data_IF_707649854317
#
_entry.id   IF_707649854317
#
_cell.length_a   1.000
_cell.length_b   1.000
_cell.length_c   1.000
_cell.angle_alpha   90.00
_cell.angle_beta   90.00
_cell.angle_gamma   90.00
#
_symmetry.space_group_name_H-M   'P 1'
#
loop_
_entity.id
_entity.type
_entity.pdbx_description
1 polymer ?
#
# COMPACT_ATOMS: atom_id res chain seq x y z
N UNK A 1 5.89 -21.54 -34.78
CA UNK A 1 6.48 -21.19 -33.86
C UNK A 1 6.58 -19.18 -34.08
N UNK A 2 5.79 -18.59 -34.57
CA UNK A 2 6.15 -17.58 -34.58
C UNK A 2 4.65 -16.75 -33.31
N UNK A 3 3.92 -17.46 -33.20
CA UNK A 3 2.44 -16.72 -32.13
C UNK A 3 2.92 -16.55 -30.91
N UNK A 4 4.22 -17.21 -30.09
CA UNK A 4 4.80 -17.01 -28.52
C UNK A 4 5.47 -16.08 -28.66
N UNK A 5 6.88 -15.67 -29.55
CA UNK A 5 7.35 -14.39 -29.51
C UNK A 5 6.76 -13.03 -29.62
N UNK A 6 5.73 -13.27 -30.57
CA UNK A 6 4.80 -11.77 -30.97
C UNK A 6 3.50 -11.73 -29.57
N UNK A 7 3.55 -12.58 -28.97
CA UNK A 7 2.60 -12.62 -27.63
C UNK A 7 3.66 -11.97 -26.34
N UNK A 8 4.70 -12.49 -26.22
CA UNK A 8 5.83 -11.83 -25.27
C UNK A 8 6.37 -10.63 -25.80
N UNK A 9 6.56 -10.68 -27.00
CA UNK A 9 6.68 -8.69 -27.32
C UNK A 9 5.46 -7.72 -27.23
N UNK A 10 4.29 -8.70 -27.36
CA UNK A 10 3.57 -7.81 -27.49
C UNK A 10 3.12 -7.01 -25.40
N UNK A 11 3.41 -8.20 -24.70
CA UNK A 11 3.28 -7.73 -23.53
C UNK A 11 4.54 -7.12 -22.42
N UNK A 12 5.82 -7.14 -23.45
CA UNK A 12 6.70 -6.31 -23.25
C UNK A 12 6.68 -5.38 -23.78
N UNK A 13 5.71 -4.46 -24.84
CA UNK A 13 5.31 -3.72 -25.51
C UNK A 13 4.34 -3.19 -24.28
N UNK A 14 3.72 -3.73 -23.56
CA UNK A 14 2.55 -3.28 -22.47
C UNK A 14 3.62 -2.48 -21.25
N UNK A 15 4.62 -3.33 -21.50
CA UNK A 15 5.22 -2.91 -19.83
C UNK A 15 6.14 -1.22 -20.23
N UNK A 16 5.97 -0.81 -21.30
CA UNK A 16 6.99 -0.05 -21.95
C UNK A 16 5.95 1.49 -22.03
N UNK A 17 4.49 0.86 -21.51
CA UNK A 17 3.32 2.42 -21.77
C UNK A 17 2.90 2.86 -20.40
N UNK A 18 3.67 3.73 -19.66
CA UNK A 18 3.73 4.53 -18.16
C UNK A 18 1.98 4.95 -18.49
N UNK A 19 1.03 3.76 -17.92
CA UNK A 19 -0.11 4.26 -17.82
C UNK A 19 -0.38 3.36 -16.45
N UNK A 20 -1.22 4.31 -15.87
CA UNK A 20 -2.47 3.60 -14.75
C UNK A 20 -3.74 3.54 -15.00
N UNK A 21 -3.73 2.62 -14.16
CA UNK A 21 -5.42 1.93 -14.75
C UNK A 21 -6.15 1.67 -13.13
N UNK A 22 -6.95 2.35 -12.92
CA UNK A 22 -8.23 3.23 -11.85
C UNK A 22 -9.00 2.06 -11.80
N UNK A 23 -9.85 1.93 -11.14
CA UNK A 23 -11.11 1.25 -10.47
C UNK A 23 -11.54 2.54 -10.25
N UNK A 24 -13.16 2.84 -10.63
CA UNK A 24 -13.32 4.01 -10.09
C UNK A 24 -14.78 3.30 -9.25
N UNK A 25 -14.73 4.17 -8.32
CA UNK A 25 -16.24 3.89 -7.29
C UNK A 25 -16.58 5.08 -6.28
N UNK A 26 -17.22 4.86 -6.13
CA UNK A 26 -17.65 6.28 -4.92
C UNK A 26 -18.07 5.40 -3.59
N UNK A 27 -17.90 6.66 -2.60
CA UNK A 27 -18.74 6.50 -1.20
C UNK A 27 -19.89 6.65 -1.09
N UNK A 28 -20.08 7.86 0.05
CA UNK A 28 -21.20 8.46 0.04
C UNK A 28 -21.12 9.50 -0.85
N UNK A 29 -22.30 9.68 -1.69
CA UNK A 29 -22.48 11.34 -2.05
C UNK A 29 -22.18 10.86 -3.71
N UNK A 30 -21.81 11.91 -4.68
CA UNK A 30 -21.54 11.75 -5.60
C UNK A 30 -19.56 12.10 -6.68
N UNK A 31 -18.79 12.32 -5.13
CA UNK A 31 -17.80 12.18 -5.69
C UNK A 31 -17.16 10.69 -5.83
N UNK A 32 -16.38 11.47 -6.97
CA UNK A 32 -15.72 9.27 -7.77
C UNK A 32 -14.22 9.38 -7.47
N UNK A 33 -14.27 8.52 -6.49
CA UNK A 33 -12.71 7.90 -6.47
C UNK A 33 -11.92 6.80 -6.99
N UNK A 34 -10.68 6.42 -7.29
CA UNK A 34 -9.90 5.68 -8.04
C UNK A 34 -9.13 5.38 -6.88
N UNK A 35 -9.13 3.56 -6.99
CA UNK A 35 -7.37 3.01 -6.50
C UNK A 35 -7.36 2.43 -7.70
N UNK A 36 -5.84 2.00 -7.53
CA UNK A 36 -4.99 1.09 -8.32
C UNK A 36 -5.64 -0.30 -8.95
N UNK A 37 -5.87 -0.53 -9.99
CA UNK A 37 -6.55 -1.93 -10.28
C UNK A 37 -5.15 -2.97 -10.13
N UNK A 38 -3.99 -3.04 -9.88
CA UNK A 38 -2.83 -3.98 -9.53
C UNK A 38 -3.20 -4.08 -7.77
N UNK A 39 -3.98 -3.65 -7.22
CA UNK A 39 -4.34 -3.41 -5.88
C UNK A 39 -5.71 -4.19 -5.38
N UNK A 40 -6.00 -4.13 -6.61
CA UNK A 40 -7.78 -5.33 -6.39
C UNK A 40 -7.34 -6.40 -6.88
N UNK A 41 -7.96 -7.40 -5.80
CA UNK A 41 -8.15 -8.96 -6.35
C UNK A 41 -9.32 -9.02 -6.98
N UNK A 42 -10.49 -8.60 -5.99
CA UNK A 42 -11.71 -9.19 -6.92
C UNK A 42 -12.70 -7.68 -6.68
N UNK A 43 -13.75 -7.34 -7.28
CA UNK A 43 -14.61 -7.08 -6.99
C UNK A 43 -16.52 -7.52 -6.65
N UNK A 44 -16.92 -7.66 -5.93
CA UNK A 44 -17.81 -8.17 -4.87
C UNK A 44 -19.27 -7.37 -5.05
N UNK A 45 -20.71 -8.16 -4.80
CA UNK A 45 -21.95 -7.34 -3.89
C UNK A 45 -21.39 -7.57 -2.49
N UNK A 46 -21.88 -6.18 -1.42
CA UNK A 46 -21.51 -7.09 -0.30
C UNK A 46 -22.03 -8.08 0.39
N UNK A 47 -20.69 -8.71 1.02
CA UNK A 47 -21.26 -10.48 1.16
C UNK A 47 -22.24 -10.22 2.98
N UNK A 48 -22.75 -11.21 3.15
CA UNK A 48 -23.01 -11.65 4.36
C UNK A 48 -22.07 -11.20 5.59
N UNK A 49 -21.89 -10.20 6.27
CA UNK A 49 -21.27 -9.74 7.29
C UNK A 49 -21.63 -10.24 8.94
N UNK A 50 -20.28 -10.63 9.52
CA UNK A 50 -20.85 -11.26 10.91
C UNK A 50 -20.04 -10.05 11.45
N UNK A 51 -20.77 -9.41 12.25
CA UNK A 51 -20.05 -8.16 13.43
C UNK A 51 -19.23 -9.28 14.55
N UNK A 52 -18.24 -8.53 14.47
CA UNK A 52 -16.78 -9.36 15.40
C UNK A 52 -17.20 -7.68 16.81
N UNK A 53 -17.29 -8.55 18.22
CA UNK A 53 -17.30 -7.68 19.44
C UNK A 53 -16.11 -7.26 19.36
N UNK A 54 -15.99 -5.51 20.16
CA UNK A 54 -14.60 -4.74 20.42
C UNK A 54 -14.25 -4.54 19.18
N UNK A 55 -14.61 -4.61 17.98
CA UNK A 55 -13.71 -3.99 16.43
C UNK A 55 -14.25 -2.90 16.65
N UNK A 56 -13.19 -1.98 15.94
CA UNK A 56 -12.98 -0.70 15.47
C UNK A 56 -14.26 -0.46 14.40
N UNK A 57 -14.88 1.02 15.32
CA UNK A 57 -16.08 1.38 14.50
C UNK A 57 -15.68 1.26 12.78
N UNK A 58 -14.69 1.25 12.14
CA UNK A 58 -14.28 1.41 10.76
C UNK A 58 -14.49 -0.42 10.03
N UNK A 59 -14.37 -1.21 11.26
CA UNK A 59 -14.56 -2.74 10.91
C UNK A 59 -15.82 -3.15 10.76
N UNK A 60 -16.84 -2.92 9.89
CA UNK A 60 -18.49 -3.70 9.65
C UNK A 60 -18.66 -5.23 10.17
N UNK A 61 -17.44 -5.82 10.00
CA UNK A 61 -17.90 -7.25 10.16
C UNK A 61 -16.19 -8.31 9.07
N UNK A 62 -16.94 -9.54 9.26
CA UNK A 62 -15.83 -10.58 8.39
C UNK A 62 -17.14 -11.16 7.77
N UNK A 63 -16.46 -11.26 6.72
CA UNK A 63 -16.91 -12.14 5.60
C UNK A 63 -16.32 -13.35 5.20
N UNK A 64 -17.14 -14.79 4.94
CA UNK A 64 -16.39 -16.03 4.24
C UNK A 64 -16.00 -15.70 2.69
N UNK A 65 -14.94 -15.17 2.12
CA UNK A 65 -14.58 -15.28 0.78
C UNK A 65 -13.94 -16.40 0.20
N UNK A 66 -14.37 -17.16 -0.07
CA UNK A 66 -13.60 -18.27 -1.29
C UNK A 66 -13.02 -19.55 0.04
N UNK A 67 -13.31 -19.45 1.23
CA UNK A 67 -12.80 -20.08 2.45
C UNK A 67 -11.83 -19.38 2.92
N UNK A 68 -11.88 -18.45 2.47
CA UNK A 68 -11.21 -17.27 3.95
C UNK A 68 -11.98 -16.46 4.48
N UNK A 69 -11.64 -15.76 6.01
CA UNK A 69 -12.23 -15.38 6.98
C UNK A 69 -11.47 -13.45 6.14
N UNK A 70 -12.52 -13.07 6.13
CA UNK A 70 -11.72 -11.79 5.56
C UNK A 70 -12.29 -10.50 6.48
N UNK A 71 -11.97 -9.44 6.59
CA UNK A 71 -12.18 -8.01 7.51
C UNK A 71 -12.59 -7.34 6.19
N UNK A 72 -14.24 -6.49 6.76
CA UNK A 72 -14.56 -5.39 5.70
C UNK A 72 -14.87 -4.62 6.70
N UNK A 73 -14.09 -3.59 5.84
CA UNK A 73 -13.80 -1.97 6.13
C UNK A 73 -15.02 -1.05 5.58
N UNK A 74 -15.83 -0.01 6.59
CA UNK A 74 -15.86 0.94 5.44
C UNK A 74 -15.31 1.66 5.49
N UNK A 75 -15.30 2.34 3.99
CA UNK A 75 -13.94 3.20 3.01
C UNK A 75 -14.37 4.54 3.55
N UNK A 76 -15.56 4.69 4.04
CA UNK A 76 -16.44 6.02 3.95
C UNK A 76 -16.01 6.46 5.48
N UNK A 77 -16.27 5.48 6.38
CA UNK A 77 -15.92 5.54 7.54
C UNK A 77 -14.49 5.60 7.88
N UNK A 78 -13.53 5.14 7.02
CA UNK A 78 -12.38 5.27 7.63
C UNK A 78 -11.52 6.42 6.95
N UNK A 79 -12.39 7.05 5.63
CA UNK A 79 -11.89 8.34 5.48
C UNK A 79 -12.85 9.79 6.16
N UNK A 80 -13.05 9.41 7.37
CA UNK A 80 -14.01 10.41 7.66
C UNK A 80 -15.32 10.91 7.68
N UNK A 81 -15.63 10.12 6.89
CA UNK A 81 -17.04 10.54 5.70
C UNK A 81 -17.79 9.57 6.85
N UNK A 82 -19.37 10.06 6.77
CA UNK A 82 -20.40 9.09 6.72
C UNK A 82 -20.93 7.67 6.42
N UNK A 83 -20.47 6.65 7.97
CA UNK A 83 -20.70 5.28 6.66
C UNK A 83 -21.43 4.88 6.16
N UNK A 84 -21.46 4.04 5.05
CA UNK A 84 -22.59 3.31 4.15
C UNK A 84 -23.83 2.84 5.02
N UNK A 85 -24.74 3.27 4.97
CA UNK A 85 -26.42 3.04 5.51
C UNK A 85 -26.89 1.98 4.73
N UNK A 86 -26.98 1.81 3.36
CA UNK A 86 -27.67 0.51 2.55
C UNK A 86 -26.33 -0.26 2.25
N UNK A 87 -25.70 -1.42 3.05
CA UNK A 87 -25.18 -2.31 2.51
C UNK A 87 -25.60 -3.25 1.50
N UNK A 88 -26.72 -3.84 1.78
CA UNK A 88 -27.24 -4.50 0.71
C UNK A 88 -27.12 -4.12 -1.01
N UNK A 89 -27.24 -2.91 -1.38
CA UNK A 89 -26.51 -2.41 -2.62
C UNK A 89 -25.55 -1.93 -2.50
N UNK A 90 -24.27 -2.30 -2.07
CA UNK A 90 -23.11 -1.56 -1.50
C UNK A 90 -22.23 -3.03 -2.02
N UNK A 91 -20.97 -2.87 -2.57
CA UNK A 91 -19.69 -3.36 -3.28
C UNK A 91 -18.87 -3.67 -1.88
N UNK A 92 -18.14 -4.84 -2.20
CA UNK A 92 -16.73 -4.74 -1.43
C UNK A 92 -15.70 -5.03 -2.41
N UNK A 93 -14.63 -4.31 -2.70
CA UNK A 93 -13.26 -4.01 -3.34
C UNK A 93 -12.02 -5.40 -2.44
N UNK A 94 -11.86 -5.96 -3.04
CA UNK A 94 -11.31 -7.00 -2.45
C UNK A 94 -9.66 -6.29 -2.63
N UNK A 95 -8.94 -6.19 -1.51
CA UNK A 95 -7.67 -6.04 -2.26
C UNK A 95 -6.44 -7.00 -0.98
N UNK A 96 -5.48 -7.16 -1.46
CA UNK A 96 -4.46 -7.55 -0.70
C UNK A 96 -3.03 -7.23 -0.60
N UNK A 97 -2.59 -6.80 0.66
CA UNK A 97 -1.16 -6.07 0.92
C UNK A 97 -0.83 -6.63 2.17
N UNK A 98 0.74 -7.32 1.57
CA UNK A 98 1.78 -7.76 2.33
C UNK A 98 0.81 -9.25 3.03
N UNK A 99 0.50 -10.37 2.07
CA UNK A 99 -0.04 -11.41 1.90
C UNK A 99 -2.11 -11.25 3.11
N UNK A 100 -2.00 -9.74 3.29
CA UNK A 100 -3.53 -10.14 4.38
C UNK A 100 -4.38 -9.35 2.85
N UNK A 101 -5.38 -9.97 2.77
CA UNK A 101 -6.58 -10.21 2.24
C UNK A 101 -7.41 -9.46 3.04
N UNK A 102 -8.12 -7.89 2.59
CA UNK A 102 -9.58 -7.35 3.63
C UNK A 102 -9.86 -6.38 2.11
N UNK A 103 -11.48 -6.52 2.89
CA UNK A 103 -12.41 -5.76 2.21
C UNK A 103 -12.73 -4.73 2.25
N UNK A 104 -12.98 -4.00 1.26
CA UNK A 104 -13.19 -1.78 1.63
C UNK A 104 -14.78 -1.88 1.04
N UNK A 105 -15.65 -1.77 1.65
CA UNK A 105 -17.08 -1.57 1.28
C UNK A 105 -16.75 0.18 0.53
N UNK A 106 -17.67 -0.19 -0.45
CA UNK A 106 -18.33 1.00 -1.26
C UNK A 106 -19.69 1.05 -1.66
N UNK A 107 -19.76 2.33 -1.99
CA UNK A 107 -21.52 2.42 -2.12
C UNK A 107 -21.71 1.73 -4.27
N UNK A 108 -20.88 2.21 -4.42
CA UNK A 108 -20.71 1.77 -6.31
C UNK A 108 -19.72 1.42 -6.99
N UNK A 109 -19.29 0.50 -7.60
CA UNK A 109 -17.76 0.54 -8.83
C UNK A 109 -18.50 0.88 -10.09
N UNK A 110 -17.98 1.79 -10.81
CA UNK A 110 -18.15 2.21 -12.02
C UNK A 110 -17.63 1.63 -12.83
N UNK A 111 -16.34 2.12 -13.48
CA UNK A 111 -15.50 1.14 -14.31
C UNK A 111 -13.90 1.53 -13.76
N UNK A 112 -13.44 0.82 -15.10
CA UNK A 112 -12.43 0.42 -14.99
C UNK A 112 -11.73 1.78 -15.86
N UNK A 113 -10.55 3.01 -15.89
CA UNK A 113 -10.01 3.75 -17.15
C UNK A 113 -8.49 3.90 -16.73
N UNK A 114 -7.72 3.48 -18.14
CA UNK A 114 -6.53 3.46 -18.06
C UNK A 114 -5.75 4.87 -18.51
N UNK A 115 -5.45 5.32 -17.45
CA UNK A 115 -5.10 7.06 -17.55
C UNK A 115 -3.59 6.88 -18.14
N UNK A 116 -2.49 7.96 -18.33
CA UNK A 116 -1.68 8.24 -18.57
C UNK A 116 -0.99 8.74 -17.49
N UNK A 117 0.61 8.90 -16.58
CA UNK A 117 0.85 9.26 -15.56
C UNK A 117 0.94 11.10 -15.34
N UNK A 118 0.64 11.85 -16.37
CA UNK A 118 1.12 13.11 -17.17
C UNK A 118 -0.18 13.59 -16.49
N UNK A 119 -1.67 12.91 -16.48
CA UNK A 119 -2.60 13.03 -15.90
C UNK A 119 -3.04 13.36 -14.59
N UNK A 120 -2.02 12.69 -13.87
CA UNK A 120 -2.18 12.82 -12.61
C UNK A 120 -1.38 13.62 -11.74
N UNK A 121 -1.58 14.18 -11.07
CA UNK A 121 -1.39 15.43 -10.14
C UNK A 121 -1.48 15.41 -8.74
N UNK A 122 -0.49 15.48 -8.09
CA UNK A 122 -0.25 15.54 -7.04
C UNK A 122 -1.52 16.45 -6.07
N UNK A 123 -2.06 15.92 -4.82
CA UNK A 123 -2.35 16.72 -3.97
C UNK A 123 -2.56 18.00 -3.96
N UNK A 124 -3.97 19.16 -3.96
CA UNK A 124 -3.67 20.22 -3.81
C UNK A 124 -3.12 21.11 -2.32
N UNK A 125 -1.96 21.94 -2.33
CA UNK A 125 -1.10 22.24 -1.16
C UNK A 125 -2.52 22.91 -0.08
N UNK A 126 -2.46 22.27 0.94
CA UNK A 126 -3.60 22.41 1.78
C UNK A 126 -4.48 21.84 2.09
N UNK A 127 -4.23 20.50 1.52
CA UNK A 127 -5.63 18.73 2.05
C UNK A 127 -5.10 18.71 3.38
N UNK A 128 -3.86 18.91 3.94
CA UNK A 128 -3.49 18.67 5.37
C UNK A 128 -2.65 17.14 5.12
N UNK A 129 -1.98 16.93 6.11
CA UNK A 129 -0.63 16.17 5.58
C UNK A 129 -1.70 14.90 6.07
N UNK A 130 -2.72 14.58 6.59
CA UNK A 130 -3.07 13.08 7.30
C UNK A 130 -4.54 12.66 6.47
N UNK A 131 -4.77 12.85 5.44
CA UNK A 131 -5.27 12.24 4.07
C UNK A 131 -4.85 11.20 3.32
N UNK A 132 -5.68 10.07 3.23
CA UNK A 132 -5.69 8.97 2.08
C UNK A 132 -5.46 9.48 0.95
N UNK A 133 -5.95 10.70 0.25
CA UNK A 133 -5.39 11.30 -0.90
C UNK A 133 -4.15 10.66 -1.57
N UNK A 134 -3.52 10.56 -2.52
CA UNK A 134 -2.38 9.97 -2.91
C UNK A 134 -2.33 11.25 -4.35
N UNK A 135 -3.37 11.12 -4.65
CA UNK A 135 -3.05 12.05 -6.53
C UNK A 135 -4.45 12.54 -6.86
N UNK A 136 -4.84 13.22 -7.61
CA UNK A 136 -5.68 13.67 -8.52
C UNK A 136 -5.97 13.11 -9.81
N UNK A 137 -6.98 13.23 -10.26
CA UNK A 137 -7.04 13.30 -11.80
C UNK A 137 -8.43 13.40 -12.43
N UNK A 138 -8.56 14.03 -13.22
CA UNK A 138 -10.15 13.81 -14.07
C UNK A 138 -10.40 13.00 -15.17
N UNK A 139 -12.00 12.91 -14.92
CA UNK A 139 -12.38 11.42 -15.94
C UNK A 139 -13.49 12.10 -16.01
N UNK A 140 -14.31 12.10 -17.43
CA UNK A 140 -15.40 13.01 -18.18
C UNK A 140 -15.38 14.55 -17.62
N UNK A 141 -14.49 15.52 -17.27
CA UNK A 141 -14.56 16.42 -16.53
C UNK A 141 -14.64 16.47 -15.42
N UNK A 142 -15.14 15.27 -14.27
CA UNK A 142 -15.08 15.29 -13.22
C UNK A 142 -13.72 14.97 -12.24
N UNK A 143 -13.88 15.30 -10.81
CA UNK A 143 -12.39 15.35 -10.10
C UNK A 143 -12.66 14.13 -9.43
N UNK A 144 -11.51 13.08 -9.59
CA UNK A 144 -11.33 11.78 -9.10
C UNK A 144 -10.13 11.80 -7.98
N UNK A 145 -10.62 11.46 -6.69
CA UNK A 145 -9.66 11.22 -5.64
C UNK A 145 -8.86 10.00 -6.12
N UNK A 146 -8.01 10.18 -6.21
CA UNK A 146 -6.75 8.65 -5.76
C UNK A 146 -6.73 8.17 -4.49
N UNK A 147 -7.19 7.00 -3.83
CA UNK A 147 -7.32 7.22 -2.86
C UNK A 147 -5.63 5.46 -2.19
N UNK A 148 -5.23 6.01 -1.16
CA UNK A 148 -4.26 4.90 -0.59
C UNK A 148 -4.89 4.15 0.54
N UNK A 149 -5.07 2.81 -0.04
CA UNK A 149 -5.99 2.09 0.54
C UNK A 149 -5.02 1.39 1.50
N UNK A 150 -3.97 0.93 1.56
CA UNK A 150 -2.56 0.53 2.19
C UNK A 150 -2.76 1.54 3.54
N UNK A 151 -2.46 2.79 3.04
CA UNK A 151 -2.45 3.66 4.43
C UNK A 151 -3.85 4.04 4.97
N UNK A 152 -4.91 3.76 4.75
CA UNK A 152 -5.90 3.51 5.14
C UNK A 152 -6.25 2.66 6.23
N UNK A 153 -5.50 1.38 6.01
CA UNK A 153 -5.43 -0.02 6.56
C UNK A 153 -4.24 0.39 7.56
N UNK A 154 -3.26 0.94 7.48
CA UNK A 154 -2.52 0.56 8.15
C UNK A 154 -2.55 1.80 9.68
N UNK A 155 -3.68 2.85 9.36
CA UNK A 155 -4.33 3.58 10.36
C UNK A 155 -5.47 2.69 11.29
N UNK A 156 -6.25 2.26 10.24
CA UNK A 156 -7.72 1.65 10.90
C UNK A 156 -7.35 0.34 11.33
N UNK A 157 -6.45 -0.51 11.39
CA UNK A 157 -6.09 -1.68 11.58
C UNK A 157 -4.18 -1.98 11.46
N UNK A 158 -3.92 -1.22 12.70
CA UNK A 158 -2.35 -1.21 12.79
C UNK A 158 -2.35 -2.81 13.10
N UNK A 159 -1.68 -3.16 12.11
CA UNK A 159 -0.52 -4.56 12.56
C UNK A 159 0.23 -4.27 13.58
N UNK A 160 -0.36 -5.00 14.92
CA UNK A 160 0.74 -5.44 15.91
C UNK A 160 1.41 -6.96 15.08
N UNK A 161 2.38 -6.41 14.15
CA UNK A 161 3.31 -7.42 13.91
C UNK A 161 4.19 -6.98 15.25
N UNK A 162 3.98 -7.83 16.57
CA UNK A 162 5.59 -7.80 17.35
C UNK A 162 5.76 -8.67 17.30
N UNK A 163 7.01 -8.09 16.73
CA UNK A 163 7.99 -9.29 16.36
C UNK A 163 8.26 -9.86 17.92
N UNK A 164 8.23 -11.17 18.05
CA UNK A 164 8.03 -12.04 19.47
C UNK A 164 9.02 -11.70 19.90
N UNK A 165 9.67 -10.77 21.16
CA UNK A 165 10.71 -10.34 21.48
C UNK A 165 10.96 -12.28 22.36
N UNK A 166 11.99 -12.31 21.61
CA UNK A 166 12.82 -13.62 21.42
C UNK A 166 13.49 -14.80 20.98
N UNK A 167 13.24 -14.07 19.06
CA UNK A 167 13.29 -14.38 17.98
C UNK A 167 14.83 -14.43 17.90
N UNK A 168 15.28 -13.63 18.25
CA UNK A 168 17.01 -13.75 18.41
C UNK A 168 18.00 -14.34 19.16
N UNK A 169 18.93 -15.07 19.38
CA UNK A 169 19.65 -15.51 20.53
C UNK A 169 20.50 -14.53 20.57
N UNK A 170 21.12 -14.33 21.99
CA UNK A 170 22.10 -13.20 22.34
C UNK A 170 23.59 -13.33 21.38
N UNK A 171 23.54 -14.03 20.58
CA UNK A 171 24.94 -14.53 20.00
C UNK A 171 24.98 -13.90 18.61
N UNK A 172 23.48 -13.60 18.01
CA UNK A 172 23.29 -13.12 16.89
C UNK A 172 22.95 -11.77 17.14
N UNK A 173 22.56 -11.72 18.18
CA UNK A 173 22.16 -10.00 18.45
C UNK A 173 23.77 -9.22 18.29
N UNK A 174 24.79 -9.88 19.37
CA UNK A 174 26.17 -9.34 19.19
C UNK A 174 26.74 -8.88 18.08
N UNK A 175 26.36 -9.63 16.99
CA UNK A 175 27.03 -9.72 16.10
C UNK A 175 26.52 -8.44 15.12
N UNK A 176 25.27 -8.36 14.87
CA UNK A 176 24.40 -7.19 14.42
C UNK A 176 24.80 -6.33 15.11
N UNK A 177 25.47 -5.64 16.31
CA UNK A 177 25.42 -4.49 16.68
C UNK A 177 26.90 -3.61 16.05
N UNK A 178 27.68 -4.35 15.35
CA UNK A 178 28.86 -3.83 15.03
C UNK A 178 28.57 -3.20 13.53
N UNK A 179 27.71 -3.31 12.54
CA UNK A 179 26.93 -2.84 11.05
C UNK A 179 25.44 -2.39 10.91
N UNK A 180 24.93 -1.99 10.13
CA UNK A 180 23.99 -1.31 10.07
C UNK A 180 23.40 -1.69 8.79
N UNK A 181 21.70 -1.66 8.81
CA UNK A 181 21.10 -1.87 7.75
C UNK A 181 20.57 -0.61 6.86
N UNK A 182 20.85 -0.86 5.83
CA UNK A 182 20.30 0.43 4.59
C UNK A 182 19.16 0.11 4.46
N UNK A 183 18.08 0.69 4.66
CA UNK A 183 16.96 0.36 3.70
C UNK A 183 16.49 1.84 3.27
N UNK A 184 15.73 1.36 1.73
CA UNK A 184 15.71 2.31 0.66
C UNK A 184 13.80 1.84 0.09
N UNK A 185 13.16 2.97 0.50
CA UNK A 185 11.69 2.27 -0.39
C UNK A 185 11.06 4.07 0.05
N UNK A 186 10.31 4.06 -1.20
CA UNK A 186 9.38 5.43 -1.58
C UNK A 186 8.25 5.46 -0.80
N UNK A 187 7.91 4.18 -0.16
CA UNK A 187 6.47 4.14 0.71
C UNK A 187 6.97 4.23 2.26
N UNK A 188 6.45 5.76 2.83
CA UNK A 188 6.77 5.57 3.82
C UNK A 188 6.19 4.65 5.28
N UNK A 189 4.94 4.05 4.75
CA UNK A 189 4.09 3.37 5.24
C UNK A 189 5.33 1.55 5.57
N UNK A 190 5.88 1.05 3.98
CA UNK A 190 6.65 -0.18 3.95
C UNK A 190 7.88 0.14 5.21
N UNK A 191 8.80 1.81 4.65
CA UNK A 191 9.73 2.04 5.44
C UNK A 191 9.63 1.52 6.97
N UNK A 192 8.36 2.31 7.37
CA UNK A 192 8.42 2.44 9.26
C UNK A 192 8.06 0.88 9.41
N UNK A 193 7.63 0.09 8.70
CA UNK A 193 7.59 -1.05 8.80
C UNK A 193 8.71 -1.82 8.90
N UNK A 194 9.71 -2.00 8.23
CA UNK A 194 10.67 -2.35 7.93
C UNK A 194 11.08 -1.82 9.11
N UNK A 195 11.21 -0.63 9.66
CA UNK A 195 12.16 -0.03 10.89
C UNK A 195 11.58 -0.48 12.21
N UNK A 196 10.24 -0.98 12.52
CA UNK A 196 10.37 -1.60 14.00
C UNK A 196 10.78 -2.79 13.70
N UNK A 197 10.24 -3.24 12.57
CA UNK A 197 11.05 -5.30 12.60
C UNK A 197 12.30 -5.27 13.14
N UNK A 198 13.41 -4.32 12.32
CA UNK A 198 14.85 -4.03 12.56
C UNK A 198 15.08 -3.30 14.15
N UNK A 199 14.68 -2.37 14.75
CA UNK A 199 14.39 -2.03 15.83
C UNK A 199 14.30 -3.60 17.07
N UNK A 200 13.05 -4.29 16.69
CA UNK A 200 13.07 -5.40 17.72
C UNK A 200 13.52 -6.14 18.00
N UNK A 201 14.66 -6.36 16.86
CA UNK A 201 15.75 -7.23 16.73
C UNK A 201 17.29 -6.58 17.09
N UNK A 202 16.70 -4.85 17.64
CA UNK A 202 17.86 -4.27 18.02
C UNK A 202 19.08 -4.16 16.56
N UNK A 203 18.56 -3.97 15.86
CA UNK A 203 19.17 -3.95 14.64
C UNK A 203 19.72 -2.18 14.13
N UNK A 204 20.95 -1.72 13.82
CA UNK A 204 21.25 -0.11 13.38
C UNK A 204 20.33 0.04 12.12
N UNK A 205 19.82 0.96 11.82
CA UNK A 205 19.27 1.28 10.43
C UNK A 205 19.25 3.26 10.14
N UNK A 206 19.74 2.84 8.52
CA UNK A 206 19.62 4.26 7.85
C UNK A 206 18.44 4.01 6.90
N UNK A 207 17.23 4.85 7.07
CA UNK A 207 16.02 4.90 5.85
C UNK A 207 16.02 6.46 5.11
N UNK A 208 16.04 5.63 3.93
CA UNK A 208 16.06 6.32 2.78
C UNK A 208 15.04 6.70 1.67
N UNK A 209 14.07 7.53 1.11
CA UNK A 209 12.89 7.51 0.95
C UNK A 209 13.14 6.82 -1.02
N UNK A 210 14.29 7.25 -1.39
CA UNK A 210 14.56 6.64 -3.05
C UNK A 210 16.30 6.41 -3.14
N UNK A 211 16.40 5.65 -4.21
CA UNK A 211 17.45 4.97 -4.78
C UNK A 211 18.34 6.55 -5.16
N UNK A 212 18.08 7.72 -5.47
CA UNK A 212 18.89 8.52 -5.25
C UNK A 212 19.97 8.56 -4.06
N UNK A 213 18.82 9.13 -2.98
CA UNK A 213 19.59 9.47 -2.02
C UNK A 213 20.61 8.30 -1.35
N UNK A 214 20.00 7.06 -1.46
CA UNK A 214 20.93 5.87 -1.50
C UNK A 214 21.91 6.06 -2.34
N UNK A 215 22.45 6.06 -3.32
CA UNK A 215 23.22 6.17 -4.46
C UNK A 215 24.36 7.37 -3.57
N UNK A 216 23.80 8.70 -3.57
CA UNK A 216 24.30 9.78 -2.38
C UNK A 216 25.10 9.49 -1.20
N UNK A 217 24.07 8.62 -0.74
CA UNK A 217 24.51 8.19 0.86
C UNK A 217 26.10 7.39 0.56
N UNK A 218 25.83 6.32 -0.45
CA UNK A 218 27.00 5.13 -0.61
C UNK A 218 28.06 5.99 -1.19
N UNK A 219 27.87 6.79 -2.02
CA UNK A 219 28.94 7.87 -2.58
C UNK A 219 30.02 8.68 -1.74
N UNK A 220 29.04 9.30 -0.81
CA UNK A 220 29.52 10.02 0.26
C UNK A 220 30.67 9.41 1.62
N UNK A 221 30.20 8.12 1.37
CA UNK A 221 30.59 7.32 2.36
C UNK A 221 32.01 6.80 1.55
N UNK A 222 31.82 6.66 0.72
CA UNK A 222 33.03 6.14 -0.25
C UNK A 222 34.34 7.00 -0.31
N UNK A 223 33.50 8.68 -0.66
CA UNK A 223 34.54 9.95 -0.59
C UNK A 223 34.73 10.18 0.93
N UNK A 224 34.35 9.14 2.02
CA UNK A 224 35.16 9.38 3.03
C UNK A 224 36.20 8.82 3.55
N UNK A 225 36.80 7.68 2.44
CA UNK A 225 37.28 6.39 2.93
C UNK A 225 36.63 5.47 3.33
N UNK A 226 35.14 5.17 3.83
CA UNK A 226 34.35 4.40 4.36
C UNK A 226 33.73 3.61 3.74
N UNK A 227 34.11 2.04 3.94
CA UNK A 227 33.64 1.23 2.88
C UNK A 227 32.05 0.38 3.03
N UNK A 228 31.02 0.51 2.22
CA UNK A 228 29.89 -0.20 2.55
C UNK A 228 30.32 -1.52 3.08
N UNK A 229 30.79 -2.41 2.69
CA UNK A 229 31.15 -4.03 3.19
C UNK A 229 31.58 -3.45 4.60
N UNK A 230 31.94 -2.29 5.00
CA UNK A 230 32.39 -3.03 6.68
C UNK A 230 31.45 -1.88 7.42
N UNK A 231 30.59 -1.43 7.32
CA UNK A 231 29.60 -0.62 7.62
C UNK A 231 28.33 -1.23 7.33
N UNK A 232 27.54 -1.79 6.38
CA UNK A 232 26.20 -2.42 5.94
C UNK A 232 26.54 -3.97 6.01
N UNK A 233 25.41 -4.21 7.19
CA UNK A 233 25.25 -5.76 6.80
C UNK A 233 24.27 -6.32 5.39
N UNK A 234 23.53 -5.73 5.34
CA UNK A 234 22.41 -5.41 4.08
C UNK A 234 22.21 -4.02 3.36
N UNK A 235 21.63 -3.84 2.17
CA UNK A 235 20.63 -3.01 1.61
C UNK A 235 19.02 -4.14 1.19
N UNK A 236 18.38 -3.07 1.79
CA UNK A 236 17.25 -3.57 1.71
C UNK A 236 16.25 -2.52 0.50
N UNK A 237 15.90 -2.82 -0.58
CA UNK A 237 14.91 -1.83 -1.35
C UNK A 237 13.72 -2.57 -2.15
N UNK A 238 13.17 -1.77 -2.28
CA UNK A 238 11.75 -1.82 -2.73
C UNK A 238 12.62 -1.99 -4.51
N UNK A 239 12.24 -2.68 -5.46
CA UNK A 239 12.30 -2.12 -7.01
C UNK A 239 10.75 -2.37 -7.62
N UNK A 240 10.59 -1.46 -7.90
CA UNK A 240 9.63 -0.68 -8.98
C UNK A 240 10.27 -0.27 -10.44
#
# INVERSE_FOLDING_TARGET
MAGVLDSVNQRTQLVGQNRLELLLFRLDGNQLYGINVFKVKEVLQCPRLTVMPKSSPVVRGVANIRGGTIPILDLALATGRRGLQDLTNSFAIITEYNTKVQGFLVRSVERIVNMNWEEIHPPPKGAGREHYLTAVTRVDKQLVEIIDVEKVLAEVAPTSEEVSHGVVDAETQSRAVTKRVLVVDDSSVARKQVTRCLEAVGVEMTALNDGRQALEYLQNMLAEGRRPEDELLMLISDIE
#
